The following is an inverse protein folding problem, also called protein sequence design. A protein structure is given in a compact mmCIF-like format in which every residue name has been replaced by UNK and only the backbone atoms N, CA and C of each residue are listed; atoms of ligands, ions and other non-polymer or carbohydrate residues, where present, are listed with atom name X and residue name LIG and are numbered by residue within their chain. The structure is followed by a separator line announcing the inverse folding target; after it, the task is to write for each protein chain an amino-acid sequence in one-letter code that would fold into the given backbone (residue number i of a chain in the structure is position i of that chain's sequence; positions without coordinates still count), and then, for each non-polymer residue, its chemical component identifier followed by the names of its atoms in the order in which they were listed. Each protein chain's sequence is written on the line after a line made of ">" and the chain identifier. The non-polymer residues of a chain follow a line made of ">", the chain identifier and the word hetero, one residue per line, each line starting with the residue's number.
data_IF_222495783841
#
_entry.id   IF_222495783841
#
_cell.length_a   1.000
_cell.length_b   1.000
_cell.length_c   1.000
_cell.angle_alpha   90.00
_cell.angle_beta   90.00
_cell.angle_gamma   90.00
#
_symmetry.space_group_name_H-M   'P 1'
#
loop_
_entity.id
_entity.type
_entity.pdbx_description
1 polymer ?
#
# COMPACT_ATOMS: atom_id res chain seq x y z
N UNK A 1 45.70 41.41 91.56
CA UNK A 1 44.33 40.63 91.17
C UNK A 1 43.95 39.96 90.13
N UNK A 2 43.96 39.06 90.21
CA UNK A 2 43.94 37.59 89.69
C UNK A 2 42.83 37.77 88.80
N UNK A 3 42.48 38.04 86.92
CA UNK A 3 41.02 38.22 86.83
C UNK A 3 40.23 36.80 86.01
N UNK A 4 40.66 35.59 86.77
CA UNK A 4 40.43 34.80 86.95
C UNK A 4 38.87 33.99 87.60
N UNK A 5 38.73 35.04 88.87
CA UNK A 5 37.75 34.72 89.64
C UNK A 5 36.37 35.49 89.16
N UNK A 6 36.71 36.86 88.55
CA UNK A 6 35.58 37.61 88.73
C UNK A 6 34.01 36.97 87.50
N UNK A 7 34.52 35.86 87.04
CA UNK A 7 33.88 35.01 85.86
C UNK A 7 33.04 33.75 86.36
N UNK A 8 33.08 33.13 87.42
CA UNK A 8 33.19 31.70 88.27
C UNK A 8 31.58 32.06 89.42
N UNK A 9 30.99 32.85 88.93
CA UNK A 9 29.68 32.70 89.52
C UNK A 9 29.28 31.58 89.28
N UNK A 10 28.69 30.99 88.01
CA UNK A 10 28.11 30.05 87.81
C UNK A 10 28.83 28.42 88.63
N UNK A 11 29.50 28.38 89.16
CA UNK A 11 29.75 27.14 89.60
C UNK A 11 30.06 27.49 90.74
N UNK A 12 29.40 28.10 91.69
CA UNK A 12 28.39 28.46 93.20
C UNK A 12 26.65 28.40 93.11
N UNK A 13 26.55 28.51 91.65
CA UNK A 13 25.17 28.37 91.34
C UNK A 13 24.98 26.63 91.02
N UNK A 14 25.72 26.40 90.48
CA UNK A 14 25.87 24.94 89.50
C UNK A 14 26.67 24.00 90.15
N UNK A 15 27.18 24.07 91.65
CA UNK A 15 28.04 23.17 91.72
C UNK A 15 27.90 21.57 91.21
N UNK A 16 26.99 21.14 91.56
CA UNK A 16 26.99 19.77 90.83
C UNK A 16 27.73 19.69 89.34
N UNK A 17 27.70 20.82 88.58
CA UNK A 17 27.80 20.92 86.96
C UNK A 17 29.66 21.21 87.15
N UNK A 18 30.03 22.06 88.00
CA UNK A 18 31.20 22.52 88.20
C UNK A 18 32.02 20.74 88.97
N UNK A 19 31.57 20.03 89.44
CA UNK A 19 31.89 19.26 89.77
C UNK A 19 32.22 17.95 88.87
N UNK A 20 31.65 17.89 87.76
CA UNK A 20 32.07 17.32 86.62
C UNK A 20 33.27 17.61 86.19
N UNK A 21 33.52 15.99 85.55
CA UNK A 21 35.30 16.15 84.94
C UNK A 21 34.93 16.92 83.65
N UNK A 22 35.97 17.97 83.48
CA UNK A 22 35.49 18.60 82.31
C UNK A 22 36.35 17.87 81.13
N UNK A 23 35.60 16.83 80.42
CA UNK A 23 35.91 15.69 79.62
C UNK A 23 34.86 15.76 79.05
N UNK A 24 35.23 15.41 77.61
CA UNK A 24 34.33 15.22 76.50
C UNK A 24 33.85 13.61 76.63
N UNK A 25 32.46 13.11 76.94
CA UNK A 25 31.98 11.92 76.91
C UNK A 25 32.02 11.14 75.56
N UNK A 26 31.42 12.13 74.32
CA UNK A 26 31.41 11.42 73.39
C UNK A 26 32.78 11.64 72.54
N UNK A 27 32.98 10.70 71.86
CA UNK A 27 33.86 10.08 70.67
C UNK A 27 33.21 9.54 69.62
N UNK A 28 33.50 9.86 68.29
CA UNK A 28 33.09 9.58 67.32
C UNK A 28 34.28 8.24 66.97
N UNK A 29 33.73 7.07 66.18
CA UNK A 29 34.42 6.24 65.83
C UNK A 29 35.48 6.51 64.02
N UNK A 30 37.09 5.99 64.82
CA UNK A 30 37.57 6.37 63.38
C UNK A 30 36.88 6.30 62.13
N UNK A 31 37.85 7.44 60.83
CA UNK A 31 37.20 7.48 60.13
C UNK A 31 35.83 8.34 60.03
N UNK A 32 35.62 8.36 60.66
CA UNK A 32 33.80 8.92 60.63
C UNK A 32 33.76 10.36 60.36
N UNK A 33 34.74 11.37 60.07
CA UNK A 33 34.72 12.34 59.27
C UNK A 33 34.93 12.46 57.88
N UNK A 34 36.30 11.58 57.67
CA UNK A 34 36.83 11.06 56.57
C UNK A 34 35.97 10.62 55.61
N UNK A 35 34.42 10.15 56.06
CA UNK A 35 34.23 9.25 55.21
C UNK A 35 32.81 10.09 54.59
N UNK A 36 32.33 10.49 55.71
CA UNK A 36 31.20 11.58 55.84
C UNK A 36 30.65 12.24 54.86
N UNK A 37 31.40 12.90 53.87
CA UNK A 37 31.60 13.45 52.83
C UNK A 37 30.71 12.87 51.54
N UNK A 38 31.92 11.96 51.72
CA UNK A 38 31.47 10.93 50.53
C UNK A 38 30.14 9.99 51.04
N UNK A 39 29.55 9.89 52.03
CA UNK A 39 28.08 9.23 52.47
C UNK A 39 27.25 10.32 52.66
N UNK A 40 27.34 11.36 52.91
CA UNK A 40 26.19 12.52 52.77
C UNK A 40 26.09 12.61 51.05
N UNK A 41 27.73 12.76 49.71
CA UNK A 41 26.78 12.96 48.89
C UNK A 41 26.24 11.30 47.76
N UNK A 42 26.55 10.41 48.56
CA UNK A 42 25.85 9.25 47.99
C UNK A 42 24.70 8.78 48.79
N UNK A 43 24.38 9.19 49.68
CA UNK A 43 22.80 9.87 49.99
C UNK A 43 22.02 10.67 49.64
N UNK A 44 21.98 11.57 49.45
CA UNK A 44 22.06 12.78 48.25
C UNK A 44 21.73 12.21 46.68
N UNK A 45 22.58 11.60 46.22
CA UNK A 45 22.59 11.01 44.87
C UNK A 45 21.35 10.01 44.50
N UNK A 46 21.47 9.18 46.00
CA UNK A 46 20.26 8.30 46.08
C UNK A 46 18.96 8.69 46.02
N UNK A 47 18.79 9.29 46.95
CA UNK A 47 17.56 10.25 46.95
C UNK A 47 17.00 11.06 45.59
N UNK A 48 18.08 11.88 45.09
CA UNK A 48 17.88 12.49 43.83
C UNK A 48 17.24 11.42 42.69
N UNK A 49 17.42 10.25 42.89
CA UNK A 49 17.40 9.21 41.68
C UNK A 49 15.79 8.51 42.32
N UNK A 50 15.41 8.59 43.79
CA UNK A 50 14.32 8.02 43.66
C UNK A 50 12.92 9.19 43.50
N UNK A 51 13.67 10.60 43.62
CA UNK A 51 12.63 11.64 43.39
C UNK A 51 12.08 11.70 41.81
N UNK A 52 12.92 11.11 40.56
CA UNK A 52 12.57 11.29 39.43
C UNK A 52 11.70 10.49 39.35
N UNK A 53 10.44 10.27 39.34
CA UNK A 53 9.33 9.11 39.89
C UNK A 53 8.98 8.35 38.17
N UNK A 54 9.29 8.99 37.27
CA UNK A 54 9.07 8.03 36.13
C UNK A 54 10.30 7.33 35.22
N UNK A 55 11.37 7.22 35.82
CA UNK A 55 12.11 6.35 35.28
C UNK A 55 12.68 5.18 36.05
N UNK A 56 12.11 5.09 37.43
CA UNK A 56 12.29 3.91 38.07
C UNK A 56 12.55 2.11 37.37
N UNK A 57 13.60 1.70 38.14
CA UNK A 57 13.78 -0.13 37.77
C UNK A 57 12.76 -0.33 37.98
N UNK A 58 11.77 -0.94 36.91
CA UNK A 58 10.48 -2.08 37.26
C UNK A 58 10.89 -2.68 36.85
N UNK A 59 10.09 -3.92 38.50
CA UNK A 59 10.60 -5.69 38.10
C UNK A 59 9.99 -6.04 37.39
N UNK A 60 10.07 -6.92 36.25
CA UNK A 60 9.43 -7.57 35.61
C UNK A 60 7.97 -8.21 36.48
N UNK A 61 7.06 -8.21 35.75
CA UNK A 61 6.26 -9.53 36.22
C UNK A 61 6.43 -10.59 36.54
N UNK A 62 6.07 -11.24 37.75
CA UNK A 62 6.28 -12.63 38.26
C UNK A 62 7.38 -12.84 38.92
N UNK A 63 8.63 -11.95 38.54
CA UNK A 63 9.62 -11.83 39.35
C UNK A 63 10.25 -12.45 40.41
N UNK A 64 9.85 -12.32 41.48
CA UNK A 64 10.01 -12.90 43.03
C UNK A 64 9.75 -14.40 42.88
N UNK A 65 8.24 -14.41 42.06
CA UNK A 65 7.61 -16.06 42.07
C UNK A 65 8.51 -16.76 41.41
N UNK A 66 9.32 -16.58 40.14
CA UNK A 66 9.92 -17.34 39.15
C UNK A 66 11.41 -17.51 40.04
N UNK A 67 11.88 -16.22 40.06
CA UNK A 67 13.55 -16.53 41.07
C UNK A 67 13.38 -17.49 41.65
N UNK A 68 13.05 -17.97 42.35
CA UNK A 68 13.41 -19.37 43.11
C UNK A 68 13.29 -20.58 42.47
N UNK A 69 12.69 -20.93 41.21
CA UNK A 69 12.75 -22.03 40.39
C UNK A 69 13.61 -21.74 39.13
N UNK A 70 13.78 -20.46 38.91
CA UNK A 70 15.08 -20.19 37.91
C UNK A 70 16.50 -20.64 38.71
N UNK A 71 16.42 -20.03 40.11
CA UNK A 71 17.86 -20.33 40.56
C UNK A 71 17.87 -21.93 40.57
N UNK A 72 16.86 -22.44 41.11
CA UNK A 72 16.91 -24.08 41.60
C UNK A 72 17.44 -24.77 39.71
N UNK A 73 16.47 -24.21 39.31
CA UNK A 73 17.14 -25.22 37.24
C UNK A 73 18.58 -24.43 37.21
N UNK A 74 18.85 -23.57 37.32
CA UNK A 74 20.49 -22.87 36.84
C UNK A 74 21.17 -24.23 37.66
N UNK A 75 21.04 -24.46 38.84
CA UNK A 75 21.88 -25.12 39.82
C UNK A 75 21.95 -26.72 39.13
N UNK A 76 20.43 -27.21 38.82
CA UNK A 76 20.28 -28.40 38.24
C UNK A 76 21.25 -28.91 37.05
N UNK A 77 21.26 -27.51 35.99
CA UNK A 77 22.21 -27.37 34.92
C UNK A 77 23.12 -27.38 35.11
N UNK A 78 24.27 -27.06 35.99
CA UNK A 78 25.09 -26.69 36.36
C UNK A 78 26.17 -28.08 36.78
N UNK A 79 25.07 -28.66 37.98
CA UNK A 79 25.41 -29.97 38.02
C UNK A 79 25.52 -31.05 37.18
N UNK A 80 24.28 -31.05 35.95
CA UNK A 80 24.57 -32.01 35.01
C UNK A 80 25.81 -31.45 33.72
N UNK A 81 25.89 -30.54 33.96
CA UNK A 81 27.11 -30.28 33.30
C UNK A 81 28.42 -30.18 33.85
N UNK A 82 28.56 -30.61 35.15
CA UNK A 82 29.92 -30.83 35.81
C UNK A 82 29.63 -32.58 35.85
N UNK A 83 28.76 -33.12 35.28
CA UNK A 83 28.61 -34.69 35.11
C UNK A 83 28.82 -35.14 33.48
N UNK A 84 28.83 -33.97 32.90
CA UNK A 84 29.03 -34.31 31.13
C UNK A 84 30.62 -33.60 30.74
N UNK A 85 31.40 -34.47 30.59
CA UNK A 85 33.01 -33.91 29.93
C UNK A 85 32.70 -33.79 28.85
N UNK A 86 32.02 -33.88 27.85
CA UNK A 86 31.89 -33.53 26.52
C UNK A 86 30.16 -32.39 26.08
N UNK A 87 30.55 -31.72 25.37
CA UNK A 87 28.87 -30.62 25.08
C UNK A 87 27.95 -31.44 24.57
N UNK A 88 28.15 -32.69 24.82
CA UNK A 88 26.79 -33.74 24.44
C UNK A 88 26.41 -33.67 22.74
N UNK A 89 26.32 -32.45 22.07
CA UNK A 89 26.12 -32.14 20.60
C UNK A 89 27.50 -32.03 19.87
N UNK A 90 27.80 -33.29 19.79
CA UNK A 90 28.61 -33.58 18.44
C UNK A 90 27.80 -34.06 16.88
N UNK A 91 28.61 -33.58 16.06
CA UNK A 91 28.01 -34.15 14.52
C UNK A 91 29.02 -35.29 14.01
N UNK A 92 28.46 -35.84 13.64
CA UNK A 92 28.92 -37.60 13.14
C UNK A 92 30.47 -37.20 12.26
N UNK A 93 31.09 -37.98 12.08
CA UNK A 93 32.61 -37.78 11.54
C UNK A 93 31.49 -37.45 10.01
N UNK A 94 32.63 -36.47 9.57
CA UNK A 94 32.42 -36.27 8.09
C UNK A 94 30.76 -35.42 7.50
N UNK A 95 29.77 -35.23 8.49
CA UNK A 95 28.31 -34.72 8.52
C UNK A 95 28.47 -33.72 7.22
N UNK A 96 29.26 -32.83 7.65
CA UNK A 96 29.31 -31.41 6.54
C UNK A 96 29.39 -31.69 5.05
N UNK A 97 30.72 -32.74 5.19
CA UNK A 97 31.26 -33.64 3.67
C UNK A 97 29.83 -34.16 3.18
N UNK A 98 29.34 -35.12 3.55
CA UNK A 98 28.24 -35.67 3.02
C UNK A 98 27.18 -34.84 2.79
N UNK A 99 26.76 -34.04 3.81
CA UNK A 99 25.56 -32.77 3.44
C UNK A 99 26.36 -32.16 2.30
N UNK A 100 27.25 -31.48 2.29
CA UNK A 100 27.87 -30.58 0.71
C UNK A 100 27.83 -31.71 -0.40
N UNK A 101 28.27 -33.04 -0.29
CA UNK A 101 28.14 -33.29 -1.60
C UNK A 101 26.85 -34.11 -1.49
N UNK A 102 25.71 -34.22 -0.93
CA UNK A 102 24.31 -34.51 -1.24
C UNK A 102 23.61 -32.84 -1.52
N UNK A 103 23.48 -31.66 -1.24
CA UNK A 103 23.38 -30.62 -1.92
C UNK A 103 23.84 -30.49 -3.58
N UNK A 104 25.44 -30.35 -3.14
CA UNK A 104 25.92 -30.58 -5.17
C UNK A 104 25.42 -31.78 -6.17
N UNK A 105 25.21 -33.07 -5.47
CA UNK A 105 24.20 -33.92 -5.92
C UNK A 105 23.38 -33.32 -6.65
N UNK A 106 22.10 -33.07 -5.95
CA UNK A 106 20.58 -32.11 -5.71
C UNK A 106 20.75 -31.12 -7.01
N UNK A 107 21.80 -30.01 -6.53
CA UNK A 107 21.47 -28.90 -7.13
C UNK A 107 22.31 -29.01 -8.56
N UNK A 108 23.68 -29.50 -8.50
CA UNK A 108 23.87 -29.80 -9.88
C UNK A 108 24.52 -30.46 -10.60
N UNK A 109 23.47 -31.83 -10.18
CA UNK A 109 23.42 -32.86 -11.10
C UNK A 109 21.77 -32.75 -12.49
N UNK A 110 21.01 -31.99 -12.39
CA UNK A 110 19.66 -31.69 -12.69
C UNK A 110 19.71 -30.69 -13.87
N UNK A 111 20.88 -30.65 -14.46
CA UNK A 111 20.59 -30.18 -15.93
C UNK A 111 19.86 -31.25 -16.59
N UNK A 112 18.98 -31.47 -16.57
CA UNK A 112 17.90 -32.13 -17.47
C UNK A 112 18.15 -31.40 -18.53
N UNK A 113 18.48 -31.86 -19.60
CA UNK A 113 18.81 -30.83 -20.98
C UNK A 113 16.61 -30.66 -21.24
N UNK A 114 16.42 -29.33 -20.74
CA UNK A 114 15.38 -28.64 -20.98
C UNK A 114 15.13 -28.89 -22.36
N UNK A 115 14.53 -29.53 -23.26
CA UNK A 115 13.88 -29.97 -24.28
C UNK A 115 12.98 -28.34 -25.08
N UNK A 116 13.54 -27.40 -25.27
CA UNK A 116 13.52 -26.53 -25.81
C UNK A 116 12.32 -26.79 -26.93
N UNK A 117 10.86 -26.59 -26.47
CA UNK A 117 10.44 -26.62 -28.00
C UNK A 117 9.82 -25.40 -27.74
N UNK A 118 10.36 -25.27 -29.33
CA UNK A 118 9.72 -23.96 -30.09
C UNK A 118 8.37 -23.85 -30.10
N UNK A 119 7.36 -23.19 -29.88
CA UNK A 119 5.91 -22.72 -30.05
C UNK A 119 5.62 -22.24 -31.19
N UNK A 120 6.11 -21.93 -31.77
CA UNK A 120 6.34 -21.12 -33.02
C UNK A 120 7.20 -21.47 -34.18
N UNK A 121 6.91 -22.43 -34.39
CA UNK A 121 7.67 -23.04 -35.90
C UNK A 121 6.66 -23.74 -36.77
N UNK A 122 5.89 -23.49 -36.90
CA UNK A 122 4.59 -23.60 -38.01
C UNK A 122 4.98 -22.91 -39.19
N UNK A 123 5.16 -23.14 -40.61
CA UNK A 123 4.62 -22.72 -41.62
C UNK A 123 3.45 -22.04 -42.11
N UNK A 124 2.54 -22.66 -41.18
CA UNK A 124 0.94 -21.90 -41.34
C UNK A 124 1.28 -20.69 -41.02
N UNK A 125 1.82 -19.85 -39.91
CA UNK A 125 2.17 -18.65 -39.64
C UNK A 125 1.62 -17.87 -40.81
N UNK A 126 2.12 -18.25 -41.43
CA UNK A 126 2.41 -17.09 -43.37
C UNK A 126 1.06 -17.29 -44.11
N UNK A 127 0.40 -18.28 -43.72
CA UNK A 127 -1.25 -18.53 -44.21
C UNK A 127 -2.15 -17.81 -43.27
N UNK A 128 -2.15 -17.96 -42.11
CA UNK A 128 -2.65 -17.59 -41.31
C UNK A 128 -2.81 -15.56 -41.09
N UNK A 129 -1.98 -15.54 -41.32
CA UNK A 129 -1.43 -14.10 -41.65
C UNK A 129 -2.16 -13.62 -42.55
N UNK A 130 -1.87 -14.08 -43.86
CA UNK A 130 -2.94 -13.70 -44.91
C UNK A 130 -4.35 -13.67 -45.29
N UNK A 131 -4.92 -14.87 -44.38
CA UNK A 131 -6.03 -15.42 -43.92
C UNK A 131 -6.42 -13.99 -43.32
N UNK A 132 -6.29 -13.35 -42.64
CA UNK A 132 -6.67 -12.21 -41.49
C UNK A 132 -6.67 -11.01 -42.13
N UNK A 133 -5.60 -10.80 -43.20
CA UNK A 133 -5.57 -9.65 -44.10
C UNK A 133 -6.97 -9.28 -44.80
N UNK A 134 -6.96 -11.23 -45.87
CA UNK A 134 -8.12 -10.96 -46.31
C UNK A 134 -9.51 -10.78 -45.89
N UNK A 135 -10.12 -11.22 -44.33
CA UNK A 135 -11.14 -11.30 -43.73
C UNK A 135 -11.19 -9.56 -42.97
N UNK A 136 -9.66 -8.92 -42.98
CA UNK A 136 -10.01 -7.29 -42.46
C UNK A 136 -10.59 -6.63 -43.81
N UNK A 137 -10.00 -7.25 -45.02
CA UNK A 137 -10.25 -5.98 -46.73
C UNK A 137 -11.38 -6.30 -46.46
N UNK A 138 -12.17 -7.88 -46.31
CA UNK A 138 -13.75 -8.06 -46.70
C UNK A 138 -14.63 -7.39 -46.47
N UNK A 139 -13.87 -7.56 -44.64
CA UNK A 139 -14.80 -6.41 -43.73
C UNK A 139 -14.61 -4.90 -43.94
N UNK A 140 -13.70 -4.07 -44.19
CA UNK A 140 -13.64 -2.91 -44.42
C UNK A 140 -14.50 -2.79 -45.64
N UNK A 141 -15.09 -3.39 -46.93
CA UNK A 141 -15.27 -3.25 -48.29
C UNK A 141 -17.14 -3.38 -47.64
N UNK A 142 -17.53 -4.63 -46.91
CA UNK A 142 -18.75 -4.79 -46.52
C UNK A 142 -19.39 -3.73 -45.67
N UNK A 143 -18.31 -3.25 -44.68
CA UNK A 143 -18.88 -1.74 -44.19
C UNK A 143 -19.21 -0.45 -45.20
N UNK A 144 -18.47 -0.55 -45.97
CA UNK A 144 -18.14 0.22 -47.14
C UNK A 144 -19.20 0.64 -47.50
N UNK A 145 -20.01 -0.31 -48.46
CA UNK A 145 -21.19 -0.61 -49.16
C UNK A 145 -22.09 -0.71 -48.13
N UNK A 146 -22.34 -0.88 -47.17
CA UNK A 146 -23.72 -0.57 -46.23
C UNK A 146 -23.85 1.36 -45.80
N UNK A 147 -22.92 1.79 -45.93
CA UNK A 147 -22.49 3.40 -45.92
C UNK A 147 -23.32 4.15 -47.16
N UNK A 148 -23.03 3.47 -47.90
CA UNK A 148 -23.76 4.02 -49.35
C UNK A 148 -25.27 3.59 -49.66
N UNK A 149 -25.50 2.62 -48.88
CA UNK A 149 -26.73 2.03 -49.17
C UNK A 149 -27.55 3.03 -48.17
N UNK A 150 -27.08 3.18 -46.95
CA UNK A 150 -27.92 4.30 -45.89
C UNK A 150 -27.91 5.78 -46.06
N UNK A 151 -26.76 6.33 -46.39
CA UNK A 151 -26.92 7.20 -47.26
C UNK A 151 -28.32 7.53 -48.37
N UNK A 152 -28.42 6.88 -49.11
CA UNK A 152 -29.18 7.02 -50.14
C UNK A 152 -30.52 6.83 -49.46
N UNK A 153 -30.75 5.74 -48.75
CA UNK A 153 -32.06 5.84 -48.20
C UNK A 153 -32.11 7.30 -46.89
N UNK A 154 -31.74 8.06 -46.53
CA UNK A 154 -31.60 9.09 -45.73
C UNK A 154 -31.98 10.11 -46.77
N UNK A 155 -31.17 10.21 -47.95
CA UNK A 155 -31.59 11.21 -48.84
C UNK A 155 -33.20 11.69 -49.47
N UNK A 156 -33.78 10.07 -49.44
CA UNK A 156 -35.01 9.52 -50.14
C UNK A 156 -36.26 10.19 -49.13
N UNK A 157 -36.01 9.67 -47.11
CA UNK A 157 -36.82 9.91 -46.26
C UNK A 157 -36.70 11.69 -46.20
N UNK A 158 -35.77 11.98 -46.63
CA UNK A 158 -35.41 13.78 -45.70
C UNK A 158 -36.33 14.17 -47.49
N UNK A 159 -36.16 14.36 -48.82
CA UNK A 159 -36.98 14.37 -49.61
C UNK A 159 -38.81 14.12 -49.15
N UNK A 160 -39.19 12.93 -48.92
CA UNK A 160 -40.55 12.79 -48.25
C UNK A 160 -41.05 13.99 -47.55
N UNK A 161 -39.89 14.39 -46.46
CA UNK A 161 -40.50 14.84 -45.45
C UNK A 161 -40.77 16.50 -45.56
N UNK A 162 -39.82 17.03 -46.04
CA UNK A 162 -40.12 18.50 -47.09
C UNK A 162 -41.64 18.44 -47.98
N UNK A 163 -42.12 16.99 -48.39
CA UNK A 163 -43.10 17.30 -49.10
C UNK A 163 -44.31 17.95 -48.09
N UNK A 164 -44.00 17.25 -46.88
CA UNK A 164 -45.24 16.74 -45.73
C UNK A 164 -45.35 18.56 -44.78
N UNK A 165 -44.40 19.44 -45.29
CA UNK A 165 -44.08 20.43 -44.44
C UNK A 165 -44.79 21.91 -44.80
N UNK A 166 -44.99 21.57 -45.97
CA UNK A 166 -46.35 22.23 -46.67
C UNK A 166 -47.86 22.74 -46.34
N UNK A 167 -47.34 23.65 -45.53
CA UNK A 167 -49.01 24.25 -45.15
C UNK A 167 -50.52 24.10 -45.72
N UNK A 168 -51.84 23.37 -45.43
CA UNK A 168 -52.94 23.35 -45.88
C UNK A 168 -53.18 24.23 -46.40
N UNK A 169 -53.04 25.32 -45.44
CA UNK A 169 -53.29 26.55 -45.93
C UNK A 169 -52.76 27.17 -47.70
N UNK A 170 -51.23 26.69 -47.65
CA UNK A 170 -50.47 27.46 -48.93
C UNK A 170 -51.00 26.49 -49.91
N UNK A 171 -51.38 25.24 -49.84
CA UNK A 171 -51.93 24.28 -51.01
C UNK A 171 -53.17 24.97 -51.04
N UNK A 172 -53.96 25.28 -50.12
CA UNK A 172 -55.31 25.65 -49.71
C UNK A 172 -55.74 27.34 -51.20
N UNK A 173 -54.21 28.11 -50.64
CA UNK A 173 -54.35 29.62 -51.23
C UNK A 173 -53.74 29.23 -52.29
N UNK A 174 -53.08 28.28 -52.90
CA UNK A 174 -52.49 27.59 -54.62
C UNK A 174 -53.85 27.68 -55.26
N UNK A 175 -54.65 26.62 -54.31
CA UNK A 175 -55.51 25.98 -55.37
C UNK A 175 -56.82 27.28 -55.43
N UNK A 176 -57.41 28.23 -54.55
CA UNK A 176 -58.07 28.75 -54.49
C UNK A 176 -57.39 30.08 -55.64
N UNK A 177 -56.31 30.60 -55.72
CA UNK A 177 -55.96 31.52 -56.50
C UNK A 177 -56.13 30.77 -58.18
N UNK A 178 -55.51 29.40 -58.27
CA UNK A 178 -55.94 28.76 -59.14
C UNK A 178 -57.21 28.59 -59.82
N UNK A 179 -57.77 29.10 -58.80
CA UNK A 179 -59.14 28.88 -59.60
C UNK A 179 -59.79 30.31 -59.61
N UNK A 180 -59.51 31.20 -59.26
CA UNK A 180 -59.91 32.73 -59.39
C UNK A 180 -59.13 33.00 -60.43
N UNK A 181 -58.37 32.39 -61.27
CA UNK A 181 -57.97 33.03 -62.71
C UNK A 181 -58.49 31.69 -64.16
N UNK A 182 -59.29 32.39 -64.59
CA UNK A 182 -59.43 32.08 -65.93
C UNK A 182 -59.59 30.39 -65.82
N UNK A 183 -61.36 29.96 -66.34
CA UNK A 183 -61.93 29.33 -67.48
C UNK A 183 -61.61 29.97 -68.84
N UNK A 184 -60.21 28.82 -69.30
CA UNK A 184 -60.12 29.11 -70.78
C UNK A 184 -59.43 27.80 -71.37
N UNK A 185 -60.62 26.82 -71.18
CA UNK A 185 -60.62 25.84 -72.74
C UNK A 185 -59.37 25.50 -73.70
N UNK A 186 -58.69 24.57 -72.84
CA UNK A 186 -57.58 24.08 -74.40
C UNK A 186 -58.02 22.64 -74.57
N UNK A 187 -58.34 22.49 -75.83
CA UNK A 187 -59.18 21.33 -76.52
C UNK A 187 -58.40 20.35 -76.61
N UNK A 188 -58.86 18.83 -76.09
CA UNK A 188 -57.92 18.02 -75.95
C UNK A 188 -57.61 17.56 -77.39
N UNK A 189 -57.89 18.11 -78.76
CA UNK A 189 -56.98 17.87 -80.11
C UNK A 189 -55.57 18.61 -80.03
N UNK A 190 -55.65 19.60 -79.27
CA UNK A 190 -54.33 20.45 -78.90
C UNK A 190 -53.25 19.60 -78.41
N UNK A 191 -53.60 18.57 -77.06
CA UNK A 191 -52.97 17.58 -76.64
C UNK A 191 -52.55 16.32 -77.23
N UNK A 192 -53.71 15.95 -77.78
CA UNK A 192 -53.44 14.83 -78.83
C UNK A 192 -51.87 14.72 -80.09
N UNK A 193 -52.28 16.53 -80.78
CA UNK A 193 -51.54 16.15 -81.90
C UNK A 193 -49.65 16.53 -81.00
N UNK A 194 -49.57 17.04 -79.97
CA UNK A 194 -48.75 17.59 -79.42
C UNK A 194 -48.21 16.58 -78.97
N UNK A 195 -48.48 15.52 -78.63
CA UNK A 195 -48.24 13.95 -78.32
C UNK A 195 -47.82 13.41 -79.67
N UNK A 196 -48.57 13.37 -80.86
CA UNK A 196 -47.95 12.69 -81.80
C UNK A 196 -46.76 13.38 -82.81
N UNK A 197 -46.80 14.43 -82.30
CA UNK A 197 -45.73 15.25 -82.93
C UNK A 197 -44.13 15.26 -82.58
N UNK A 198 -44.25 15.07 -80.83
CA UNK A 198 -43.29 14.70 -80.12
C UNK A 198 -42.41 13.10 -79.70
N UNK A 199 -43.68 12.01 -80.46
CA UNK A 199 -42.95 11.06 -79.95
C UNK A 199 -42.36 10.43 -81.15
N UNK A 200 -40.65 10.16 -80.66
CA UNK A 200 -40.12 9.66 -81.31
C UNK A 200 -39.50 8.61 -81.09
N UNK A 201 -39.63 7.50 -82.32
CA UNK A 201 -39.28 5.91 -81.97
C UNK A 201 -38.13 5.26 -81.53
N UNK A 202 -36.86 6.42 -80.68
CA UNK A 202 -36.13 6.00 -80.25
C UNK A 202 -36.50 5.04 -78.56
N UNK A 203 -37.39 5.04 -78.12
CA UNK A 203 -37.39 4.70 -76.87
C UNK A 203 -37.62 3.79 -76.97
N UNK A 204 -37.81 2.62 -77.65
CA UNK A 204 -38.19 1.29 -77.79
C UNK A 204 -37.23 0.34 -78.67
N UNK A 205 -35.70 0.54 -78.02
CA UNK A 205 -34.96 -0.27 -78.13
C UNK A 205 -33.98 -0.79 -76.83
#
# INVERSE_FOLDING_TARGET
>A
MNKKDDNMEWELEASHLASLPRTTPFNVPAQYFDDLTARINQSVFVDGLMQKEDQGFTVPQNYFEDLGIQIESRIALAKIKSLVNNDGFKTPANYFDKLNAEILSKTSATATKTKVVRLWSSDLMKYASAACFILLAATGLYLNEQNSVKLNRSAEIASEQMLYDIDESVILEHIQESQNVTSSSASDKEIENYILENYSTSDLS
#
